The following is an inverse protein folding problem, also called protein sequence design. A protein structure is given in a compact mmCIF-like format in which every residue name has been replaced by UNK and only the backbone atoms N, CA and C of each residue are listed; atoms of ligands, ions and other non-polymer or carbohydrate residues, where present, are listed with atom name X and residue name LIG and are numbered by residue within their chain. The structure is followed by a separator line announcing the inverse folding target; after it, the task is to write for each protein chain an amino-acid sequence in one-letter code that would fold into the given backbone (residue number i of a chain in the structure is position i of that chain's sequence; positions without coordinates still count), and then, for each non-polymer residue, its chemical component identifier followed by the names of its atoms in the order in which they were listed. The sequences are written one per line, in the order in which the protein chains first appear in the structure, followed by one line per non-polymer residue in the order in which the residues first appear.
data_IF_652676371159
#
_entry.id   IF_652676371159
#
_cell.length_a   1.000
_cell.length_b   1.000
_cell.length_c   1.000
_cell.angle_alpha   90.00
_cell.angle_beta   90.00
_cell.angle_gamma   90.00
#
_symmetry.space_group_name_H-M   'P 1'
#
loop_
_entity.id
_entity.type
_entity.pdbx_description
1 polymer ?
#
# COMPACT_ATOMS: atom_id res chain seq x y z
N UNK A 1 4.86 -39.01 -73.87
CA UNK A 1 4.92 -37.88 -74.36
C UNK A 1 5.76 -37.05 -73.07
N UNK A 2 6.63 -37.14 -73.34
CA UNK A 2 8.15 -36.36 -72.20
C UNK A 2 8.62 -35.09 -72.37
N UNK A 3 9.49 -34.45 -71.49
CA UNK A 3 10.02 -33.24 -70.92
C UNK A 3 9.51 -31.94 -71.01
N UNK A 4 9.33 -31.30 -70.08
CA UNK A 4 9.66 -30.73 -69.11
C UNK A 4 10.76 -29.25 -70.30
N UNK A 5 10.70 -27.70 -69.40
CA UNK A 5 11.08 -26.61 -69.55
C UNK A 5 11.00 -25.71 -70.21
N UNK A 6 10.91 -24.31 -70.12
CA UNK A 6 11.08 -23.79 -68.81
C UNK A 6 10.97 -22.18 -69.10
N UNK A 7 10.34 -21.66 -67.59
CA UNK A 7 10.66 -20.13 -67.64
C UNK A 7 11.67 -19.52 -68.12
N UNK A 8 11.91 -17.93 -68.61
CA UNK A 8 12.17 -16.84 -67.42
C UNK A 8 11.54 -15.54 -67.71
N UNK A 9 11.59 -14.93 -66.51
CA UNK A 9 10.97 -13.71 -66.13
C UNK A 9 12.34 -12.64 -66.61
N UNK A 10 11.73 -11.02 -66.78
CA UNK A 10 12.82 -10.26 -66.53
C UNK A 10 11.54 -9.10 -66.48
N UNK A 11 10.59 -8.67 -65.70
CA UNK A 11 11.05 -7.26 -64.57
C UNK A 11 11.06 -6.15 -64.93
N UNK A 12 10.52 -5.20 -64.46
CA UNK A 12 10.38 -3.77 -63.98
C UNK A 12 9.62 -3.21 -63.20
N UNK A 13 10.62 -2.93 -61.72
CA UNK A 13 11.13 -1.72 -60.78
C UNK A 13 9.24 -1.17 -60.69
N UNK A 14 9.54 -1.79 -58.77
CA UNK A 14 9.70 -0.58 -57.85
C UNK A 14 9.92 -0.77 -56.58
N UNK A 15 11.17 -0.55 -56.22
CA UNK A 15 11.38 -0.48 -54.98
C UNK A 15 10.33 0.71 -53.49
N UNK A 16 10.19 -0.18 -52.79
CA UNK A 16 10.19 0.55 -51.15
C UNK A 16 10.38 -0.33 -50.18
N UNK A 17 11.46 0.36 -49.67
CA UNK A 17 11.87 -0.56 -48.34
C UNK A 17 10.96 0.14 -47.11
N UNK A 18 9.37 -0.48 -47.32
CA UNK A 18 9.16 0.26 -45.73
C UNK A 18 9.47 -0.28 -44.03
N UNK A 19 10.68 0.60 -43.83
CA UNK A 19 10.78 0.32 -42.25
C UNK A 19 10.05 0.70 -41.46
N UNK A 20 9.47 -1.09 -41.11
CA UNK A 20 8.69 -0.86 -39.96
C UNK A 20 9.33 -0.82 -38.51
N UNK A 21 9.53 0.69 -38.20
CA UNK A 21 9.85 0.95 -36.69
C UNK A 21 9.04 0.31 -35.78
N UNK A 22 8.95 -1.16 -35.66
CA UNK A 22 8.22 -1.53 -33.93
C UNK A 22 8.85 -1.22 -32.95
N UNK A 23 8.25 0.05 -32.48
CA UNK A 23 8.48 0.62 -31.16
C UNK A 23 8.01 -0.75 -30.65
N UNK A 24 9.24 -1.48 -29.97
CA UNK A 24 8.90 -2.50 -28.86
C UNK A 24 8.87 -2.09 -27.69
N UNK A 25 7.94 -1.68 -27.26
CA UNK A 25 7.70 -1.01 -25.52
C UNK A 25 7.91 -1.92 -24.85
N UNK A 26 9.09 -2.52 -24.78
CA UNK A 26 9.46 -3.27 -23.59
C UNK A 26 8.75 -3.16 -22.15
N UNK A 27 7.51 -3.27 -22.09
CA UNK A 27 6.85 -3.34 -20.68
C UNK A 27 7.72 -4.17 -19.91
N UNK A 28 8.47 -3.26 -19.27
CA UNK A 28 9.02 -3.63 -18.21
C UNK A 28 7.84 -3.74 -16.98
N UNK A 29 7.99 -5.06 -16.42
CA UNK A 29 6.82 -4.93 -15.31
C UNK A 29 7.79 -4.48 -14.38
N UNK A 30 7.70 -3.23 -13.91
CA UNK A 30 8.62 -2.59 -12.92
C UNK A 30 7.95 -3.34 -11.66
N UNK A 31 9.55 -4.08 -11.16
CA UNK A 31 9.01 -4.25 -9.79
C UNK A 31 8.88 -3.22 -8.76
N UNK A 32 7.51 -3.37 -8.00
CA UNK A 32 7.33 -2.18 -6.99
C UNK A 32 8.51 -1.81 -6.24
N UNK A 33 8.93 -0.50 -5.91
CA UNK A 33 9.62 -0.30 -5.14
C UNK A 33 9.20 -0.78 -3.57
N UNK A 34 8.57 -0.75 -3.25
CA UNK A 34 7.83 -1.24 -2.07
C UNK A 34 6.52 -1.57 -1.81
N UNK A 35 7.07 -3.07 -1.17
CA UNK A 35 5.97 -4.34 -1.34
C UNK A 35 5.20 -4.19 0.03
N UNK A 36 3.83 -4.68 0.13
CA UNK A 36 3.42 -4.65 1.66
C UNK A 36 3.27 -6.09 1.23
N UNK A 37 4.28 -7.36 2.30
CA UNK A 37 3.93 -8.09 2.59
C UNK A 37 3.33 -8.55 3.55
N UNK A 38 2.52 -8.00 4.41
CA UNK A 38 1.75 -8.55 5.19
C UNK A 38 1.25 -7.49 5.92
N UNK A 39 0.01 -8.04 6.64
CA UNK A 39 -0.61 -6.99 7.36
C UNK A 39 -1.19 -7.73 8.99
N UNK A 40 -1.00 -7.82 9.68
CA UNK A 40 -1.29 -8.77 11.13
C UNK A 40 -2.08 -7.57 12.25
N UNK A 41 -3.32 -8.16 12.90
CA UNK A 41 -3.76 -7.90 13.91
C UNK A 41 -3.44 -8.33 15.33
N UNK A 42 -3.15 -7.74 16.05
CA UNK A 42 -2.87 -8.29 17.23
C UNK A 42 -3.76 -7.75 18.44
N UNK A 43 -3.97 -9.00 19.49
CA UNK A 43 -4.49 -8.50 21.08
C UNK A 43 -2.96 -8.54 22.06
N UNK A 44 -2.87 -7.39 23.09
CA UNK A 44 -1.76 -6.95 23.82
C UNK A 44 -2.53 -7.37 24.86
N UNK A 45 -1.71 -6.94 25.95
CA UNK A 45 -2.52 -6.84 27.70
C UNK A 45 -3.25 -5.45 27.27
N UNK A 46 -4.17 -5.62 28.93
CA UNK A 46 -4.77 -4.42 28.76
C UNK A 46 -6.03 -4.32 27.44
N UNK A 47 -6.08 -5.13 26.71
CA UNK A 47 -7.23 -5.00 25.39
C UNK A 47 -5.80 -4.21 24.63
N UNK A 48 -5.19 -3.93 24.65
CA UNK A 48 -4.44 -2.71 23.79
C UNK A 48 -4.69 -3.65 22.13
N UNK A 49 -4.86 -3.13 21.06
CA UNK A 49 -4.45 -3.52 19.66
C UNK A 49 -3.52 -2.86 18.59
N UNK A 50 -2.48 -4.17 18.25
CA UNK A 50 -1.64 -3.72 17.50
C UNK A 50 -2.17 -3.79 15.80
N UNK A 51 -1.76 -3.19 15.01
CA UNK A 51 -1.52 -3.69 13.53
C UNK A 51 0.11 -3.68 13.52
N UNK A 52 0.26 -4.84 12.48
CA UNK A 52 2.17 -4.95 12.11
C UNK A 52 1.66 -4.66 10.54
N UNK A 53 2.67 -4.01 9.73
CA UNK A 53 2.74 -3.75 8.45
C UNK A 53 3.96 -4.30 8.40
N UNK A 54 4.38 -5.18 7.86
CA UNK A 54 5.96 -5.48 7.22
C UNK A 54 5.64 -5.27 5.51
N UNK A 55 7.06 -4.71 5.38
CA UNK A 55 7.27 -3.85 4.08
C UNK A 55 8.65 -4.64 3.52
N UNK A 56 8.83 -4.80 2.38
CA UNK A 56 10.10 -5.08 1.48
C UNK A 56 10.43 -3.72 0.31
N UNK A 57 11.78 -3.85 0.55
CA UNK A 57 12.41 -2.71 -0.09
C UNK A 57 13.05 -3.55 -1.71
N UNK A 58 11.96 -3.25 -3.08
CA UNK A 58 13.21 -3.55 -4.63
C UNK A 58 14.31 -2.73 -4.59
N UNK A 59 14.23 -1.88 -4.19
CA UNK A 59 15.31 -0.33 -4.73
C UNK A 59 14.15 0.35 -5.49
N UNK A 60 14.49 1.40 -5.90
CA UNK A 60 14.57 2.82 -6.46
C UNK A 60 14.87 2.17 -8.40
N UNK A 61 13.37 2.48 -8.47
CA UNK A 61 12.82 2.24 -10.24
C UNK A 61 13.49 3.40 -10.99
N UNK A 62 13.65 4.18 -10.03
CA UNK A 62 13.50 5.87 -11.08
C UNK A 62 15.22 5.83 -11.68
N UNK A 63 15.09 6.59 -13.33
CA UNK A 63 16.98 6.43 -13.59
C UNK A 63 17.37 7.85 -13.19
N UNK A 64 16.23 8.69 -12.46
CA UNK A 64 16.74 10.01 -12.01
C UNK A 64 17.34 9.59 -10.78
N UNK A 65 17.24 8.81 -10.01
CA UNK A 65 17.16 8.39 -8.35
C UNK A 65 18.55 9.06 -7.96
N UNK A 66 18.88 9.27 -6.75
CA UNK A 66 20.39 9.56 -6.14
C UNK A 66 21.18 7.90 -6.11
N UNK A 67 20.57 6.96 -5.88
CA UNK A 67 21.12 5.41 -6.08
C UNK A 67 20.06 4.55 -6.45
N UNK A 68 19.63 3.49 -7.41
CA UNK A 68 18.69 2.41 -7.72
C UNK A 68 18.80 1.71 -6.11
N UNK A 69 19.83 1.49 -5.31
CA UNK A 69 19.67 0.90 -4.09
C UNK A 69 18.94 1.06 -2.99
N UNK A 70 18.20 2.33 -2.93
CA UNK A 70 17.32 3.10 -1.87
C UNK A 70 16.30 3.81 -2.21
N UNK A 71 15.57 3.36 -1.35
CA UNK A 71 14.10 4.35 -1.82
C UNK A 71 13.64 5.44 -0.10
N UNK A 72 14.00 6.41 -0.85
CA UNK A 72 13.49 7.95 0.34
C UNK A 72 12.08 8.14 0.45
N UNK A 73 12.02 8.85 1.31
CA UNK A 73 10.77 9.37 1.23
C UNK A 73 9.30 8.47 1.50
N UNK A 74 9.30 7.52 2.31
CA UNK A 74 7.96 6.47 1.97
C UNK A 74 7.05 6.89 3.17
N UNK A 75 6.09 7.32 2.80
CA UNK A 75 5.30 7.10 3.49
C UNK A 75 4.00 6.19 3.23
N UNK A 76 3.83 5.63 4.77
CA UNK A 76 2.98 4.72 5.21
C UNK A 76 1.77 5.67 5.56
N UNK A 77 0.47 5.05 5.08
CA UNK A 77 -0.66 5.49 5.73
C UNK A 77 -1.97 4.44 5.86
N UNK A 78 -2.24 3.69 7.14
CA UNK A 78 -3.14 2.96 7.23
C UNK A 78 -4.56 3.76 7.61
N UNK A 79 -5.65 2.54 7.42
CA UNK A 79 -7.10 3.32 6.93
C UNK A 79 -7.53 1.88 8.03
N UNK A 80 -8.34 1.85 8.87
CA UNK A 80 -8.85 0.68 9.60
C UNK A 80 -10.53 0.88 9.72
N UNK A 81 -11.23 0.18 9.67
CA UNK A 81 -12.94 0.31 9.68
C UNK A 81 -13.46 -0.86 10.05
N UNK A 82 -14.05 -0.69 11.98
CA UNK A 82 -14.77 -1.63 12.37
C UNK A 82 -16.43 -1.13 12.44
N UNK A 83 -17.43 -2.49 12.27
CA UNK A 83 -18.46 -2.43 11.94
C UNK A 83 -18.93 -2.44 13.60
N UNK A 84 -20.22 -1.40 13.90
CA UNK A 84 -20.40 -0.58 15.07
C UNK A 84 -22.38 -1.48 14.92
N UNK A 85 -22.38 -1.63 16.26
CA UNK A 85 -23.58 -1.99 16.21
C UNK A 85 -24.62 -1.10 16.01
N UNK A 86 -25.86 -1.34 15.26
CA UNK A 86 -27.07 -0.73 14.73
C UNK A 86 -26.77 -0.27 13.21
N UNK A 87 -27.78 0.92 13.06
CA UNK A 87 -27.34 0.94 11.76
C UNK A 87 -27.50 2.70 11.72
N UNK A 88 -26.74 2.94 10.30
CA UNK A 88 -27.28 5.12 10.55
C UNK A 88 -28.43 5.21 10.23
N UNK A 89 -29.30 6.31 9.86
CA UNK A 89 -30.59 6.85 9.77
C UNK A 89 -31.13 6.48 8.61
N UNK A 90 -30.12 6.33 7.57
CA UNK A 90 -30.70 5.73 6.18
C UNK A 90 -30.86 3.81 6.23
N UNK A 91 -30.79 3.46 7.32
CA UNK A 91 -30.57 2.19 7.37
C UNK A 91 -29.40 1.46 7.19
N UNK A 92 -28.06 1.96 6.73
CA UNK A 92 -27.15 1.31 6.59
C UNK A 92 -26.15 0.58 7.40
N UNK A 93 -25.00 -0.05 7.27
CA UNK A 93 -24.10 -0.24 8.98
C UNK A 93 -23.38 0.77 8.93
N UNK A 94 -23.08 1.03 10.40
CA UNK A 94 -22.81 2.39 10.89
C UNK A 94 -21.03 1.33 11.11
N UNK A 95 -20.51 2.12 11.20
CA UNK A 95 -18.73 1.81 10.91
C UNK A 95 -17.84 3.13 11.60
N UNK A 96 -16.95 3.03 12.24
CA UNK A 96 -16.39 3.77 13.33
C UNK A 96 -14.75 3.93 12.90
N UNK A 97 -14.60 4.51 11.64
CA UNK A 97 -13.17 4.67 11.31
C UNK A 97 -11.95 4.99 11.99
N UNK A 98 -10.76 4.80 11.80
CA UNK A 98 -9.49 4.85 12.47
C UNK A 98 -8.01 5.39 11.09
N UNK A 99 -7.53 6.29 11.43
CA UNK A 99 -6.67 6.43 10.33
C UNK A 99 -5.24 6.95 11.06
N UNK A 100 -4.09 6.51 10.61
CA UNK A 100 -2.99 6.97 11.15
C UNK A 100 -1.72 7.05 9.72
N UNK A 101 -0.45 7.37 10.24
CA UNK A 101 0.41 7.58 9.27
C UNK A 101 2.16 7.56 10.12
N UNK A 102 2.84 6.81 9.04
CA UNK A 102 4.17 7.30 9.82
C UNK A 102 5.26 7.24 8.23
N UNK A 103 5.99 8.18 8.59
CA UNK A 103 6.90 8.40 7.66
C UNK A 103 7.84 7.23 7.55
N UNK A 104 9.07 7.13 6.79
CA UNK A 104 10.00 6.42 6.95
C UNK A 104 11.12 7.29 5.61
N UNK A 105 12.41 7.84 6.43
CA UNK A 105 13.34 8.69 5.80
C UNK A 105 13.97 8.05 4.73
N UNK A 106 14.30 6.50 4.75
CA UNK A 106 15.21 5.88 3.81
C UNK A 106 14.92 4.52 4.36
N UNK A 107 14.49 3.50 2.89
CA UNK A 107 15.15 1.81 3.28
C UNK A 107 15.66 1.65 1.65
N UNK A 108 16.66 0.75 2.30
CA UNK A 108 17.56 -0.64 1.34
C UNK A 108 16.98 -1.37 0.70
N UNK A 109 17.50 -1.48 -0.60
CA UNK A 109 17.17 -2.33 -1.41
C UNK A 109 17.81 -4.05 -0.91
N UNK A 110 16.43 -4.81 -0.36
CA UNK A 110 16.27 -6.18 0.55
C UNK A 110 16.17 -6.21 1.71
N UNK A 111 15.83 -5.29 2.28
CA UNK A 111 16.03 -5.00 3.87
C UNK A 111 14.14 -5.24 3.77
N UNK A 112 13.42 -5.63 4.83
CA UNK A 112 12.53 -5.89 5.09
C UNK A 112 12.26 -4.71 6.33
N UNK A 113 11.01 -4.31 6.84
CA UNK A 113 11.25 -3.43 7.85
C UNK A 113 9.35 -2.97 8.35
N UNK A 114 9.28 -3.35 9.52
CA UNK A 114 7.80 -3.47 10.44
C UNK A 114 7.40 -2.04 10.56
N UNK A 115 6.37 -1.89 10.44
CA UNK A 115 5.61 -0.44 11.26
C UNK A 115 4.99 -0.80 12.18
N UNK A 116 4.55 -0.75 13.23
CA UNK A 116 3.40 -0.73 14.62
C UNK A 116 2.91 0.14 14.37
N UNK A 117 0.90 0.32 14.25
CA UNK A 117 0.09 1.17 15.10
C UNK A 117 -0.67 0.14 15.84
N UNK A 118 -0.88 1.55 17.00
CA UNK A 118 -1.81 1.10 18.06
C UNK A 118 -2.81 1.40 18.10
N UNK A 119 -3.97 0.70 19.04
CA UNK A 119 -5.25 1.55 18.91
C UNK A 119 -5.37 1.57 20.78
N UNK A 120 -5.51 2.13 21.76
CA UNK A 120 -5.59 2.26 23.08
C UNK A 120 -6.96 1.09 23.36
N UNK A 121 -6.24 0.36 24.39
CA UNK A 121 -7.25 -0.54 25.10
C UNK A 121 -8.99 -0.43 25.98
N UNK A 122 -8.56 1.03 26.23
CA UNK A 122 -9.76 1.68 26.64
C UNK A 122 -10.71 1.99 25.60
N UNK A 123 -10.08 2.55 24.57
CA UNK A 123 -10.83 2.43 23.50
C UNK A 123 -12.19 1.23 22.79
N UNK A 124 -10.63 0.37 22.30
CA UNK A 124 -11.34 -0.79 22.27
C UNK A 124 -12.48 -1.41 23.37
N UNK A 125 -12.02 -1.51 24.50
CA UNK A 125 -13.26 -2.33 25.57
C UNK A 125 -14.65 -0.96 25.48
N UNK A 126 -14.55 0.51 25.33
CA UNK A 126 -15.44 1.04 24.89
C UNK A 126 -16.41 0.71 24.24
N UNK A 127 -15.91 0.36 22.87
CA UNK A 127 -16.78 0.53 21.83
C UNK A 127 -16.97 -1.27 21.48
N UNK A 128 -16.30 -2.33 22.00
CA UNK A 128 -16.27 -3.71 21.86
C UNK A 128 -15.23 -3.96 20.44
N UNK A 129 -14.32 -3.32 20.58
CA UNK A 129 -13.78 -3.51 18.87
C UNK A 129 -12.97 -4.80 18.75
N UNK A 130 -13.53 -5.75 17.60
CA UNK A 130 -12.91 -7.23 17.42
C UNK A 130 -11.32 -6.62 17.31
N UNK A 131 -9.93 -8.00 17.13
CA UNK A 131 -8.86 -7.72 16.53
C UNK A 131 -8.79 -7.30 15.44
N UNK A 132 -9.54 -8.38 14.74
CA UNK A 132 -9.46 -7.61 13.21
C UNK A 132 -10.45 -6.73 13.21
N UNK A 133 -10.28 -5.65 12.28
CA UNK A 133 -11.45 -4.76 11.53
C UNK A 133 -12.15 -5.83 10.59
N UNK A 134 -13.23 -5.00 10.47
CA UNK A 134 -14.21 -5.35 8.73
C UNK A 134 -13.16 -4.98 7.49
N UNK A 135 -12.71 -4.05 7.66
CA UNK A 135 -12.04 -3.47 6.72
C UNK A 135 -10.63 -2.95 7.23
N UNK A 136 -9.80 -3.05 5.93
CA UNK A 136 -8.52 -2.34 6.00
C UNK A 136 -7.54 -2.08 5.41
N UNK A 137 -6.84 -0.94 4.85
CA UNK A 137 -5.71 -0.79 3.76
C UNK A 137 -4.98 -0.36 4.49
N UNK A 138 -3.78 -0.16 3.34
CA UNK A 138 -2.40 0.61 3.70
C UNK A 138 -1.87 1.15 2.70
N UNK A 139 -1.88 1.91 2.36
CA UNK A 139 -1.84 3.26 1.12
C UNK A 139 -0.11 3.57 1.52
N UNK A 140 0.35 3.48 0.34
CA UNK A 140 2.06 3.51 0.31
C UNK A 140 2.64 5.04 -0.93
N UNK A 141 3.17 5.66 -0.24
CA UNK A 141 3.38 7.08 -0.70
C UNK A 141 5.22 7.19 -1.70
N UNK A 142 5.38 7.13 -1.95
CA UNK A 142 7.12 7.89 -2.21
C UNK A 142 7.38 9.04 -3.13
N UNK A 143 7.84 9.97 -2.23
CA UNK A 143 8.55 11.23 -2.43
C UNK A 143 6.71 12.40 -2.96
N UNK A 144 5.58 11.81 -2.04
CA UNK A 144 4.20 12.31 -2.56
C UNK A 144 3.76 11.64 -3.31
N UNK A 145 4.15 10.92 -3.78
CA UNK A 145 3.17 9.69 -4.85
C UNK A 145 2.99 8.60 -4.48
N UNK A 146 1.67 8.51 -4.77
CA UNK A 146 0.78 7.20 -4.42
C UNK A 146 1.03 5.98 -5.37
N UNK A 147 1.20 4.53 -4.48
CA UNK A 147 1.93 3.78 -5.59
C UNK A 147 0.28 3.21 -5.62
N UNK A 148 0.41 2.42 -6.38
CA UNK A 148 -0.82 1.39 -6.95
C UNK A 148 -0.94 0.53 -5.38
N UNK A 149 -2.48 0.25 -5.62
CA UNK A 149 -3.19 -0.66 -4.58
C UNK A 149 -3.03 -1.79 -4.46
N UNK A 150 -1.75 -2.36 -3.54
CA UNK A 150 -1.40 -3.91 -3.63
C UNK A 150 -2.65 -4.60 -2.64
N UNK A 151 -2.82 -5.74 -3.81
CA UNK A 151 -3.64 -7.13 -2.52
C UNK A 151 -3.41 -7.44 -1.07
N UNK A 152 -2.36 -7.91 -1.07
CA UNK A 152 -1.72 -8.01 0.34
C UNK A 152 -1.57 -6.57 1.20
N UNK A 153 -1.81 -5.15 0.93
CA UNK A 153 -2.15 -4.42 1.49
C UNK A 153 -3.51 -4.25 2.27
N UNK A 154 -4.30 -5.25 1.89
CA UNK A 154 -5.72 -4.36 2.05
C UNK A 154 -6.34 -5.70 2.57
N UNK A 155 -7.61 -5.72 3.20
CA UNK A 155 -8.94 -6.65 3.69
C UNK A 155 -9.35 -7.43 2.50
N UNK A 156 -9.60 -9.02 2.30
CA UNK A 156 -9.81 -9.34 1.50
C UNK A 156 -11.83 -8.75 1.21
N UNK A 157 -12.20 -8.15 2.20
CA UNK A 157 -13.53 -7.46 1.74
C UNK A 157 -13.83 -6.52 0.44
N UNK A 158 -12.97 -6.13 0.32
CA UNK A 158 -12.02 -5.10 -0.70
C UNK A 158 -11.77 -5.73 -2.12
N UNK A 159 -13.11 -5.98 -2.79
CA UNK A 159 -13.06 -7.02 -4.05
C UNK A 159 -12.72 -5.95 -5.45
N UNK A 160 -12.60 -4.08 -5.58
CA UNK A 160 -12.57 -3.62 -6.35
C UNK A 160 -12.60 -2.01 -6.38
N UNK A 161 -11.78 -1.47 -6.73
CA UNK A 161 -11.47 0.19 -6.46
C UNK A 161 -11.98 0.58 -5.94
N UNK A 162 -13.67 0.49 -6.72
CA UNK A 162 -14.61 1.47 -6.08
C UNK A 162 -14.88 1.32 -4.87
N UNK A 163 -14.67 -0.17 -4.35
CA UNK A 163 -15.10 -0.41 -2.50
C UNK A 163 -13.86 0.28 -1.89
N UNK A 164 -12.75 0.48 -2.47
CA UNK A 164 -11.33 0.93 -2.18
C UNK A 164 -11.62 2.07 -1.74
N UNK A 165 -12.10 2.98 -2.90
CA UNK A 165 -12.03 4.81 -3.14
C UNK A 165 -13.52 4.86 -1.94
N UNK A 166 -14.17 3.68 -1.78
CA UNK A 166 -15.51 4.68 -1.17
C UNK A 166 -15.11 4.22 0.10
N UNK A 167 -14.35 3.15 0.87
CA UNK A 167 -13.45 3.03 2.36
C UNK A 167 -12.55 4.40 2.33
N UNK A 168 -11.66 4.70 1.85
CA UNK A 168 -10.93 5.84 1.63
C UNK A 168 -11.94 6.94 2.42
N UNK A 169 -12.54 7.38 1.21
CA UNK A 169 -13.67 8.56 1.13
C UNK A 169 -14.23 8.19 2.76
N UNK A 170 -14.95 7.37 2.50
CA UNK A 170 -15.49 7.43 4.59
C UNK A 170 -14.72 7.62 5.62
N UNK A 171 -13.47 6.93 4.95
CA UNK A 171 -12.33 7.02 6.81
C UNK A 171 -11.57 8.42 6.33
N UNK A 172 -11.93 9.40 5.50
CA UNK A 172 -11.28 10.26 5.85
C UNK A 172 -12.73 11.67 5.67
N UNK A 173 -13.75 11.48 6.13
CA UNK A 173 -14.59 12.08 6.34
C UNK A 173 -15.60 11.87 7.21
N UNK A 174 -15.69 10.87 7.69
CA UNK A 174 -16.03 10.03 9.33
C UNK A 174 -14.61 9.92 10.09
N UNK A 175 -14.06 9.48 10.23
CA UNK A 175 -12.97 9.18 10.87
C UNK A 175 -12.43 10.60 11.82
N UNK A 176 -12.85 11.82 11.59
CA UNK A 176 -12.32 13.15 12.13
C UNK A 176 -12.39 12.67 13.52
N UNK A 177 -13.64 12.18 14.02
CA UNK A 177 -13.59 12.15 15.13
C UNK A 177 -13.29 11.21 16.10
N UNK A 178 -12.33 10.58 15.45
CA UNK A 178 -11.07 9.45 15.97
C UNK A 178 -9.47 9.78 15.60
N UNK A 179 -9.70 11.14 15.23
CA UNK A 179 -8.44 11.71 14.52
C UNK A 179 -6.91 11.50 15.90
N UNK A 180 -5.90 11.06 15.35
CA UNK A 180 -5.02 10.54 15.99
C UNK A 180 -4.78 9.75 17.53
N UNK A 181 -6.32 8.94 17.54
CA UNK A 181 -6.72 8.27 18.53
C UNK A 181 -5.48 6.42 17.60
N UNK A 182 -5.43 6.46 16.52
CA UNK A 182 -4.64 5.03 16.06
C UNK A 182 -3.27 5.52 16.30
N UNK A 183 -2.31 5.22 16.36
CA UNK A 183 -1.05 5.70 16.71
C UNK A 183 0.11 4.85 15.99
N UNK A 184 1.10 5.30 15.28
CA UNK A 184 2.22 4.62 15.22
C UNK A 184 2.88 4.23 16.46
N UNK A 185 4.05 3.55 16.15
CA UNK A 185 5.21 3.37 17.37
C UNK A 185 5.35 3.78 18.36
N UNK A 186 6.12 5.18 17.60
CA UNK A 186 6.86 6.46 18.35
C UNK A 186 6.12 6.83 19.34
N UNK A 187 4.94 7.06 19.28
CA UNK A 187 3.74 7.57 20.31
C UNK A 187 2.81 6.43 21.02
N UNK A 188 2.54 5.45 21.08
CA UNK A 188 2.51 4.27 21.87
C UNK A 188 3.30 4.54 23.20
N UNK A 189 2.61 4.25 24.37
CA UNK A 189 3.08 4.38 25.76
C UNK A 189 3.94 2.71 25.39
N UNK A 190 5.29 3.23 26.11
CA UNK A 190 6.52 1.68 26.21
C UNK A 190 5.97 0.69 26.86
N UNK A 191 4.95 0.95 27.88
CA UNK A 191 4.43 -0.49 28.58
C UNK A 191 3.55 -0.90 27.92
N UNK A 192 2.67 -0.35 26.80
CA UNK A 192 1.55 -1.63 26.18
C UNK A 192 2.53 -2.19 24.49
N UNK A 193 3.68 -2.06 24.74
CA UNK A 193 4.37 -2.21 22.98
C UNK A 193 4.29 -3.87 23.19
N UNK A 194 4.02 -4.61 22.39
CA UNK A 194 4.09 -5.94 21.68
C UNK A 194 5.39 -6.23 21.55
N UNK A 195 5.46 -8.01 20.68
CA UNK A 195 6.82 -7.51 19.86
C UNK A 195 6.91 -7.00 18.98
N UNK A 196 7.80 -6.13 18.85
CA UNK A 196 8.34 -5.42 17.75
C UNK A 196 9.66 -6.00 17.56
N UNK A 197 9.93 -5.54 16.17
CA UNK A 197 11.34 -5.94 15.35
C UNK A 197 11.18 -4.97 14.42
N UNK A 198 12.97 -4.85 13.70
CA UNK A 198 12.71 -4.57 12.73
C UNK A 198 12.04 -2.76 11.80
N UNK A 199 12.22 -1.86 13.29
CA UNK A 199 11.76 -0.42 12.80
C UNK A 199 12.78 0.07 11.71
N UNK A 200 12.03 1.11 10.87
CA UNK A 200 12.76 1.71 10.04
C UNK A 200 13.06 2.70 10.68
N UNK A 201 13.97 3.86 9.99
CA UNK A 201 14.23 4.86 10.82
C UNK A 201 12.64 5.92 10.19
N UNK A 202 12.52 6.05 11.46
CA UNK A 202 11.27 7.20 11.14
C UNK A 202 11.30 8.99 11.06
N UNK A 203 11.05 9.33 9.83
CA UNK A 203 10.83 10.94 9.77
C UNK A 203 9.67 11.34 10.67
N UNK A 204 10.11 12.06 11.97
CA UNK A 204 8.79 12.04 13.19
C UNK A 204 8.92 14.15 12.49
N UNK A 205 7.28 14.16 12.43
CA UNK A 205 6.89 15.37 12.23
C UNK A 205 5.92 15.88 13.56
N UNK A 206 6.93 15.94 14.12
CA UNK A 206 6.43 16.66 15.46
C UNK A 206 5.67 17.88 15.33
N UNK A 207 4.45 18.05 15.51
CA UNK A 207 3.80 19.26 15.27
C UNK A 207 4.01 20.36 16.43
N UNK A 208 5.41 20.75 16.24
CA UNK A 208 5.64 22.05 17.18
C UNK A 208 4.65 23.21 16.89
N UNK A 209 3.29 23.23 17.11
CA UNK A 209 2.55 24.49 17.64
C UNK A 209 3.02 25.44 18.25
#
# INVERSE_FOLDING_TARGET
MDKIQDFPAVMSKFLIPLLAFLALTTLSSAREPITVKRVDFNSLRDDWRQMEVELSCSGNPSPEAKSSRFVENVKVKVYLAYKMKGLTESGAPRFDYYTAEAEIIIMERGDDNNLYFYLPGMIVERDQLPVDPDYHYVEILIGGEELEPQKSAMSSSISSQAILDAFIGKANSEGADNDHILMPVYYAPAGYLGRISDLPVFLRRDVRQ
#
